data_IF_207670718392
#
_entry.id   IF_207670718392
#
_cell.length_a   1.000
_cell.length_b   1.000
_cell.length_c   1.000
_cell.angle_alpha   90.00
_cell.angle_beta   90.00
_cell.angle_gamma   90.00
#
_symmetry.space_group_name_H-M   'P 1'
#
loop_
_entity.id
_entity.type
_entity.pdbx_description
1 polymer ?
#
# COMPACT_ATOMS: atom_id res chain seq x y z
N UNK A 1 6.86 0.07 -2.22
CA UNK A 1 6.66 1.76 -2.89
C UNK A 1 6.46 1.72 -4.29
N UNK A 2 5.21 2.27 -5.06
CA UNK A 2 5.24 2.14 -6.36
C UNK A 2 5.89 3.05 -7.09
N UNK A 3 6.31 3.47 -7.93
CA UNK A 3 6.91 4.32 -8.64
C UNK A 3 6.69 4.84 -10.25
N UNK A 4 6.32 5.79 -10.36
CA UNK A 4 5.78 6.47 -11.68
C UNK A 4 6.54 8.07 -11.80
N UNK A 5 7.52 8.28 -12.78
CA UNK A 5 7.63 9.43 -13.28
C UNK A 5 8.80 10.75 -11.50
N UNK A 6 8.68 10.09 -10.67
CA UNK A 6 8.97 10.43 -9.48
C UNK A 6 10.76 10.48 -9.13
N UNK A 7 11.90 10.57 -9.77
CA UNK A 7 12.76 10.42 -9.33
C UNK A 7 13.75 10.64 -7.74
N UNK A 8 13.54 11.82 -7.82
CA UNK A 8 13.90 12.58 -6.37
C UNK A 8 12.98 12.20 -5.32
N UNK A 9 11.76 11.68 -4.96
CA UNK A 9 11.12 11.34 -4.28
C UNK A 9 11.68 10.22 -4.17
N UNK A 10 11.70 8.89 -5.14
CA UNK A 10 11.97 8.08 -4.96
C UNK A 10 13.11 7.90 -3.61
N UNK A 11 13.99 8.71 -4.43
CA UNK A 11 15.54 8.24 -4.27
C UNK A 11 15.69 9.07 -2.65
N UNK A 12 14.77 10.53 -1.82
CA UNK A 12 14.69 10.65 -0.66
C UNK A 12 13.99 9.68 -0.02
N UNK A 13 12.65 9.04 -0.17
CA UNK A 13 12.32 7.61 0.65
C UNK A 13 13.03 6.54 0.68
N UNK A 14 13.95 5.93 -0.28
CA UNK A 14 14.96 5.13 -0.16
C UNK A 14 16.28 5.74 0.84
N UNK A 15 16.21 6.68 0.90
CA UNK A 15 17.33 7.04 1.80
C UNK A 15 16.76 7.21 3.35
N UNK A 16 15.95 7.62 3.71
CA UNK A 16 14.69 7.48 4.79
C UNK A 16 14.10 6.25 5.84
N UNK A 17 14.59 5.34 4.46
CA UNK A 17 14.44 3.53 4.99
C UNK A 17 15.86 3.14 4.92
N UNK A 18 16.91 3.51 4.72
CA UNK A 18 18.27 2.91 5.09
C UNK A 18 18.78 2.52 6.71
N UNK A 19 17.94 3.31 7.42
CA UNK A 19 18.20 3.26 8.40
C UNK A 19 17.12 2.32 9.69
N UNK A 20 16.14 2.02 9.03
CA UNK A 20 15.21 1.49 9.88
C UNK A 20 15.31 0.16 10.23
N UNK A 21 15.21 0.03 11.76
CA UNK A 21 15.53 -1.83 12.45
C UNK A 21 14.19 -2.53 11.76
N UNK A 22 14.56 -3.68 11.69
CA UNK A 22 13.38 -4.29 11.58
C UNK A 22 13.02 -4.79 9.44
N UNK A 23 13.52 -3.77 8.74
CA UNK A 23 13.31 -3.11 7.88
C UNK A 23 14.01 -5.10 6.89
N UNK A 24 13.11 -5.40 6.19
CA UNK A 24 13.75 -6.80 5.27
C UNK A 24 14.24 -6.66 4.47
N UNK A 25 13.58 -5.71 3.86
CA UNK A 25 13.83 -5.41 1.79
C UNK A 25 12.85 -4.57 1.26
N UNK A 26 13.17 -3.45 0.49
CA UNK A 26 12.29 -2.31 -0.40
C UNK A 26 12.00 -3.20 -1.43
N UNK A 27 10.65 -3.30 -2.05
CA UNK A 27 10.60 -3.40 -3.09
C UNK A 27 9.83 -2.43 -3.87
N UNK A 28 10.32 -2.32 -4.94
CA UNK A 28 9.81 -1.29 -5.75
C UNK A 28 8.97 -1.61 -7.06
N UNK A 29 7.94 -1.37 -6.66
CA UNK A 29 6.18 -1.75 -8.05
C UNK A 29 6.82 -0.50 -9.11
N UNK A 30 7.28 -1.02 -10.17
CA UNK A 30 7.64 -0.32 -10.81
C UNK A 30 6.81 0.60 -12.11
N UNK A 31 6.12 1.02 -12.33
CA UNK A 31 4.47 1.43 -13.12
C UNK A 31 4.84 2.28 -14.33
N UNK A 32 6.20 2.87 -14.31
CA UNK A 32 6.91 3.64 -15.34
C UNK A 32 7.12 2.88 -16.62
N UNK A 33 6.76 3.05 -18.12
CA UNK A 33 6.91 2.09 -19.35
C UNK A 33 8.28 1.96 -19.03
N UNK A 34 9.37 2.44 -19.26
CA UNK A 34 10.56 2.49 -19.28
C UNK A 34 11.23 1.92 -18.15
N UNK A 35 12.08 0.67 -18.17
CA UNK A 35 12.19 -0.12 -17.18
C UNK A 35 13.28 0.47 -16.36
N UNK A 36 13.94 0.35 -15.06
CA UNK A 36 14.88 1.23 -14.27
C UNK A 36 15.98 1.00 -15.35
N UNK A 37 16.86 1.89 -15.41
CA UNK A 37 18.62 2.04 -15.81
C UNK A 37 18.94 0.65 -15.14
N UNK A 38 20.24 -0.05 -15.95
CA UNK A 38 20.78 -1.46 -15.57
C UNK A 38 21.50 -1.31 -14.68
N UNK A 39 22.09 0.65 -14.67
CA UNK A 39 23.39 0.91 -13.82
C UNK A 39 22.43 0.96 -12.35
N UNK A 40 21.40 1.43 -12.76
CA UNK A 40 20.35 1.62 -11.11
C UNK A 40 20.62 0.38 -10.09
N UNK A 41 21.22 0.75 -8.79
CA UNK A 41 21.50 -0.48 -7.82
C UNK A 41 20.38 -0.42 -6.83
N UNK A 42 19.13 -1.23 -7.16
CA UNK A 42 17.66 -1.40 -6.48
C UNK A 42 17.90 -2.60 -5.74
N UNK A 43 17.51 -2.49 -4.39
CA UNK A 43 17.60 -4.22 -3.91
C UNK A 43 16.71 -4.90 -4.17
N UNK A 44 14.85 -4.88 -5.09
CA UNK A 44 13.96 -5.64 -5.63
C UNK A 44 13.52 -4.44 -6.19
N UNK A 45 13.24 -5.12 -7.66
CA UNK A 45 12.23 -4.16 -8.84
C UNK A 45 11.18 -5.07 -9.39
N UNK A 46 9.92 -5.01 -8.70
CA UNK A 46 9.03 -5.46 -9.69
C UNK A 46 8.48 -4.65 -10.33
N UNK A 47 9.03 -5.13 -12.17
CA UNK A 47 7.96 -3.90 -13.41
C UNK A 47 6.77 -4.30 -13.53
N UNK A 48 6.09 -3.70 -13.58
CA UNK A 48 4.58 -3.58 -13.68
C UNK A 48 4.44 -3.91 -15.48
N UNK A 49 3.29 -4.83 -15.90
CA UNK A 49 2.94 -4.44 -17.09
C UNK A 49 2.32 -3.26 -17.51
N UNK A 50 1.47 -2.66 -17.24
CA UNK A 50 0.53 -1.59 -17.38
C UNK A 50 0.79 -0.45 -15.74
N UNK A 51 0.28 1.16 -16.19
CA UNK A 51 0.51 2.10 -15.33
C UNK A 51 -0.96 1.48 -14.60
N UNK A 52 -1.14 1.25 -13.19
CA UNK A 52 -1.69 0.90 -12.14
C UNK A 52 -1.47 0.94 -10.80
N UNK A 53 -2.57 1.28 -10.03
CA UNK A 53 -2.38 2.07 -8.66
C UNK A 53 -2.19 0.99 -7.79
N UNK A 54 -2.82 -0.43 -8.35
CA UNK A 54 -2.74 -1.63 -7.40
C UNK A 54 -1.95 -2.67 -7.68
N UNK A 55 -1.04 -2.28 -8.58
CA UNK A 55 0.24 -3.01 -8.44
C UNK A 55 1.22 -2.97 -7.48
N UNK A 56 1.18 -2.39 -6.73
CA UNK A 56 1.86 -2.48 -5.11
C UNK A 56 0.97 -3.65 -3.98
N UNK A 57 -0.24 -4.17 -4.27
CA UNK A 57 -1.31 -5.34 -3.76
C UNK A 57 -1.01 -6.64 -4.32
N UNK A 58 -0.46 -6.36 -5.57
CA UNK A 58 0.19 -8.23 -6.07
C UNK A 58 0.71 -8.48 -5.13
N UNK A 59 0.18 -10.04 -4.93
CA UNK A 59 1.00 -11.23 -4.19
C UNK A 59 2.10 -11.65 -4.90
N UNK A 60 3.15 -10.86 -4.33
CA UNK A 60 4.73 -10.94 -5.85
C UNK A 60 5.46 -11.59 -4.86
N UNK A 61 5.85 -12.75 -5.30
CA UNK A 61 6.91 -13.82 -4.72
C UNK A 61 7.92 -13.23 -4.02
N UNK A 62 8.55 -12.10 -4.20
CA UNK A 62 9.97 -11.16 -3.86
C UNK A 62 9.27 -10.72 -2.02
N UNK A 63 7.57 -10.85 -1.71
CA UNK A 63 7.44 -10.72 -0.41
C UNK A 63 7.55 -12.34 0.57
N UNK A 64 8.57 -12.10 1.60
CA UNK A 64 8.97 -12.87 2.04
C UNK A 64 8.79 -12.24 3.75
N UNK A 65 8.38 -11.38 3.79
CA UNK A 65 7.68 -11.05 5.42
C UNK A 65 6.22 -10.74 5.62
N UNK A 66 5.69 -11.18 6.96
CA UNK A 66 4.49 -11.49 6.98
C UNK A 66 3.71 -9.54 6.88
N UNK A 67 4.17 -8.96 7.53
CA UNK A 67 3.84 -7.48 7.54
C UNK A 67 4.75 -6.91 6.36
N UNK A 68 3.79 -6.03 5.51
CA UNK A 68 3.86 -5.00 4.75
C UNK A 68 3.89 -3.98 4.97
N UNK A 69 4.63 -2.69 4.80
CA UNK A 69 4.20 -1.49 4.90
C UNK A 69 4.21 -1.04 3.32
N UNK A 70 3.05 -0.57 3.04
CA UNK A 70 2.88 -0.09 2.08
C UNK A 70 3.17 1.59 2.21
N UNK A 71 3.90 2.55 1.15
CA UNK A 71 4.23 3.71 1.58
C UNK A 71 3.90 4.30 -0.19
N UNK A 72 3.46 5.11 -0.01
CA UNK A 72 3.21 6.58 -1.05
C UNK A 72 4.39 7.28 -1.21
N UNK A 73 4.69 7.73 -2.11
CA UNK A 73 5.61 8.69 -2.48
C UNK A 73 6.28 10.07 -2.35
N UNK A 74 4.72 10.68 -1.73
CA UNK A 74 4.38 11.94 -1.44
C UNK A 74 4.60 11.48 -0.05
N UNK A 75 4.24 10.77 0.99
CA UNK A 75 4.32 10.34 2.41
C UNK A 75 6.04 10.07 3.18
N UNK A 76 6.35 11.28 3.96
CA UNK A 76 7.65 10.75 4.53
C UNK A 76 7.19 10.55 5.88
N UNK A 77 8.00 9.12 6.51
CA UNK A 77 7.66 8.33 8.07
C UNK A 77 9.24 8.58 8.42
N UNK A 78 9.34 9.08 9.38
CA UNK A 78 10.75 8.99 10.26
C UNK A 78 10.57 7.18 10.71
N UNK A 79 11.84 7.25 11.22
CA UNK A 79 12.75 5.99 11.47
C UNK A 79 11.45 5.40 12.44
N UNK A 80 11.46 6.12 13.27
CA UNK A 80 10.45 5.90 15.05
C UNK A 80 9.44 5.80 14.64
N UNK A 81 8.43 6.16 14.17
CA UNK A 81 6.98 6.47 13.63
C UNK A 81 6.93 4.47 12.60
N UNK A 82 8.33 4.46 11.78
CA UNK A 82 8.21 3.16 11.19
C UNK A 82 8.30 2.21 12.06
N UNK A 83 9.29 2.18 13.10
CA UNK A 83 9.10 1.20 14.00
C UNK A 83 8.17 1.09 15.37
N UNK A 84 7.42 2.27 15.77
CA UNK A 84 6.41 2.23 16.16
C UNK A 84 5.34 1.48 15.76
N UNK A 85 4.53 2.12 14.39
CA UNK A 85 3.99 1.19 13.89
C UNK A 85 3.98 0.24 13.27
N UNK A 86 5.25 -0.31 13.04
CA UNK A 86 5.37 -2.04 13.03
C UNK A 86 5.37 -2.97 14.47
N UNK A 87 5.97 -2.13 15.63
CA UNK A 87 5.54 -2.32 17.16
C UNK A 87 3.86 -2.52 16.96
N UNK A 88 2.79 -1.71 16.98
CA UNK A 88 1.55 -2.11 16.92
C UNK A 88 0.53 -3.19 16.11
N UNK A 89 1.74 -2.73 15.01
CA UNK A 89 1.05 -3.93 14.21
C UNK A 89 1.36 -5.20 14.19
N UNK A 90 2.44 -5.71 15.08
CA UNK A 90 2.81 -6.69 15.18
C UNK A 90 1.55 -7.56 16.60
N UNK A 91 1.43 -6.71 17.36
CA UNK A 91 0.16 -7.06 18.63
C UNK A 91 -1.17 -6.76 17.67
N UNK A 92 -1.04 -6.34 16.52
CA UNK A 92 -2.94 -5.95 16.17
C UNK A 92 -2.28 -6.59 14.28
N UNK A 93 -1.89 -7.74 14.12
CA UNK A 93 -1.46 -8.78 13.01
C UNK A 93 -2.81 -8.51 12.06
N UNK A 94 -3.71 -8.96 12.66
CA UNK A 94 -5.23 -9.07 11.81
C UNK A 94 -5.50 -7.88 11.18
N UNK A 95 -5.38 -6.83 11.47
CA UNK A 95 -5.47 -4.96 11.05
C UNK A 95 -4.69 -4.01 10.61
N UNK A 96 -5.15 -3.18 9.81
CA UNK A 96 -4.33 -2.66 9.00
C UNK A 96 -4.08 -1.14 10.37
N UNK A 97 -2.90 -1.01 10.56
CA UNK A 97 -2.12 -0.39 10.89
C UNK A 97 -1.76 1.30 10.16
N UNK A 98 -1.95 1.98 10.76
CA UNK A 98 -1.15 3.35 9.71
C UNK A 98 -1.24 4.86 9.73
N UNK A 99 -1.64 5.38 9.54
CA UNK A 99 -1.44 6.80 10.11
C UNK A 99 -2.30 8.16 9.58
N UNK A 100 -2.27 7.85 7.67
CA UNK A 100 -3.30 8.75 7.10
C UNK A 100 -5.00 8.44 7.44
N UNK A 101 -5.99 8.53 8.53
CA UNK A 101 -7.47 8.16 8.95
C UNK A 101 -7.87 8.82 7.63
N UNK A 102 -8.51 8.71 7.65
CA UNK A 102 -10.58 8.99 6.94
C UNK A 102 -11.46 8.47 7.48
N UNK A 103 -12.99 8.77 6.57
CA UNK A 103 -14.28 8.91 7.47
C UNK A 103 -14.98 9.21 6.03
N UNK A 104 -16.27 8.48 6.37
CA UNK A 104 -17.04 8.72 5.65
C UNK A 104 -18.86 8.76 6.45
N UNK A 105 -19.18 9.67 5.65
CA UNK A 105 -20.21 10.19 6.28
C UNK A 105 -21.56 9.97 5.95
N UNK A 106 -22.83 9.67 5.81
CA UNK A 106 -24.39 9.26 5.07
C UNK A 106 -24.70 11.11 5.36
N UNK A 107 -25.18 11.35 4.04
CA UNK A 107 -25.36 12.63 3.40
C UNK A 107 -26.83 12.68 4.02
N UNK A 108 -28.02 12.76 4.57
CA UNK A 108 -29.20 12.73 4.57
C UNK A 108 -30.29 13.43 3.80
N UNK A 109 -29.28 14.65 3.12
CA UNK A 109 -30.23 15.49 2.13
C UNK A 109 -29.92 14.62 0.70
N UNK A 110 -28.95 13.95 0.45
CA UNK A 110 -28.62 13.36 -1.07
C UNK A 110 -28.81 12.06 -1.21
N UNK A 111 -29.21 11.35 0.24
CA UNK A 111 -29.43 9.81 0.48
C UNK A 111 -28.12 8.80 0.34
N UNK A 112 -27.04 9.88 0.00
CA UNK A 112 -25.66 8.45 -0.28
C UNK A 112 -24.51 8.67 0.62
N UNK A 113 -23.64 8.39 0.78
CA UNK A 113 -22.32 8.44 1.59
C UNK A 113 -21.31 9.31 0.98
N UNK A 114 -20.47 10.07 2.03
CA UNK A 114 -19.58 10.93 1.20
C UNK A 114 -18.32 10.91 2.09
N UNK A 115 -17.10 10.52 1.47
CA UNK A 115 -15.68 10.34 1.57
C UNK A 115 -15.42 11.76 2.32
N UNK A 116 -14.51 11.34 3.54
CA UNK A 116 -13.94 12.76 4.29
C UNK A 116 -12.67 12.55 4.62
N UNK A 117 -11.77 13.64 4.33
CA UNK A 117 -10.75 13.92 4.60
C UNK A 117 -9.90 14.15 6.07
N UNK A 118 -10.77 14.79 6.42
CA UNK A 118 -10.40 15.07 8.23
C UNK A 118 -12.07 14.92 8.86
N UNK A 119 -11.75 13.47 9.89
CA UNK A 119 -12.77 13.89 10.68
C UNK A 119 -13.09 15.06 12.13
N UNK A 120 -14.45 15.58 11.94
CA UNK A 120 -14.46 16.51 12.47
C UNK A 120 -14.96 15.96 13.85
N UNK A 121 -14.87 14.61 14.20
CA UNK A 121 -15.24 13.53 15.58
C UNK A 121 -13.48 12.86 15.78
N UNK A 122 -13.23 12.89 17.19
CA UNK A 122 -12.35 12.32 17.57
C UNK A 122 -12.29 10.79 16.71
N UNK A 123 -12.64 10.49 15.99
CA UNK A 123 -13.02 8.93 15.61
C UNK A 123 -12.62 9.26 14.17
N UNK A 124 -12.64 7.87 13.52
CA UNK A 124 -12.20 7.51 12.09
C UNK A 124 -12.93 5.86 11.69
N UNK A 125 -13.11 5.69 10.19
CA UNK A 125 -13.73 4.36 9.93
C UNK A 125 -12.61 3.76 8.76
N UNK A 126 -11.37 4.34 8.43
CA UNK A 126 -10.97 4.01 7.29
C UNK A 126 -9.19 4.20 7.78
N UNK A 127 -8.23 3.39 7.17
CA UNK A 127 -7.07 4.21 6.87
C UNK A 127 -6.45 3.55 5.67
N UNK A 128 -5.97 4.43 4.94
CA UNK A 128 -5.25 4.63 3.83
C UNK A 128 -3.76 3.87 4.23
N UNK A 129 -3.60 2.98 2.80
CA UNK A 129 -2.34 2.07 2.42
C UNK A 129 -1.23 2.78 2.25
N UNK A 130 -1.73 3.95 2.23
CA UNK A 130 -0.43 5.09 1.75
C UNK A 130 0.50 5.31 2.69
N UNK A 131 0.19 4.57 4.11
CA UNK A 131 1.90 4.76 4.90
C UNK A 131 1.18 3.96 5.88
N UNK A 132 0.85 2.45 5.87
CA UNK A 132 0.24 1.79 6.54
C UNK A 132 0.99 0.01 6.10
N UNK A 133 0.85 -0.48 7.52
CA UNK A 133 0.91 -1.98 8.02
C UNK A 133 -0.11 -2.78 7.38
N UNK A 134 0.14 -3.89 6.62
CA UNK A 134 -0.55 -4.63 6.53
C UNK A 134 -0.34 -6.21 6.34
N UNK A 135 -1.15 -7.25 7.13
CA UNK A 135 -0.61 -8.78 6.07
C UNK A 135 -0.70 -8.94 5.19
N UNK A 136 0.60 -9.97 4.79
CA UNK A 136 0.74 -10.07 3.70
C UNK A 136 -0.61 -11.12 2.58
N UNK A 137 -1.47 -11.31 3.39
CA UNK A 137 -2.81 -12.42 2.74
C UNK A 137 -3.37 -10.98 2.29
N UNK A 138 -3.42 -10.08 2.74
CA UNK A 138 -4.40 -8.30 2.49
C UNK A 138 -3.88 -8.99 0.59
N UNK A 139 -2.86 -8.94 0.36
CA UNK A 139 -2.52 -8.95 -1.17
C UNK A 139 -3.22 -10.25 -1.96
N UNK A 140 -3.47 -11.24 -1.76
CA UNK A 140 -4.18 -12.21 -2.30
C UNK A 140 -5.60 -11.96 -2.22
N UNK A 141 -5.86 -11.76 -1.10
CA UNK A 141 -7.37 -11.11 -1.17
C UNK A 141 -7.94 -10.28 -1.83
N UNK A 142 -7.05 -8.97 -2.21
CA UNK A 142 -7.39 -8.00 -3.21
C UNK A 142 -7.34 -8.18 -4.46
N UNK A 143 -6.26 -8.98 -4.83
CA UNK A 143 -5.86 -9.65 -6.16
C UNK A 143 -7.24 -10.38 -6.81
N UNK A 144 -7.95 -11.50 -5.65
CA UNK A 144 -9.37 -11.98 -5.89
C UNK A 144 -10.25 -11.17 -6.28
N UNK A 145 -10.35 -10.19 -5.19
CA UNK A 145 -11.26 -9.18 -5.63
C UNK A 145 -11.12 -8.17 -6.81
N UNK A 146 -9.92 -7.46 -7.35
CA UNK A 146 -9.69 -6.89 -8.13
C UNK A 146 -10.16 -7.60 -9.80
N UNK A 147 -9.97 -8.81 -9.74
CA UNK A 147 -10.11 -9.93 -10.43
C UNK A 147 -11.63 -10.16 -10.78
N UNK A 148 -12.36 -10.59 -9.93
CA UNK A 148 -13.83 -10.43 -9.99
C UNK A 148 -14.65 -9.06 -10.60
N UNK A 149 -13.97 -7.50 -10.05
CA UNK A 149 -14.74 -6.58 -11.11
C UNK A 149 -13.86 -6.35 -12.27
N UNK A 150 -12.66 -6.98 -12.87
CA UNK A 150 -12.43 -7.06 -14.28
C UNK A 150 -13.14 -7.53 -15.52
N UNK A 151 -13.78 -8.73 -14.68
CA UNK A 151 -14.70 -9.59 -15.93
C UNK A 151 -16.30 -8.82 -15.64
N UNK A 152 -16.52 -8.24 -17.05
CA UNK A 152 -18.72 -8.07 -17.15
C UNK A 152 -19.08 -9.14 -17.52
N UNK A 153 -19.06 -10.48 -17.22
CA UNK A 153 -19.53 -11.18 -17.73
C UNK A 153 -19.72 -12.26 -16.34
N UNK A 154 -19.23 -11.74 -15.36
CA UNK A 154 -19.14 -12.43 -13.98
C UNK A 154 -19.47 -11.79 -12.72
N UNK A 155 -21.12 -12.12 -12.30
CA UNK A 155 -21.89 -10.88 -11.31
C UNK A 155 -21.60 -11.96 -9.87
N UNK A 156 -20.72 -12.97 -9.77
CA UNK A 156 -20.32 -13.89 -8.75
C UNK A 156 -18.81 -14.23 -8.39
N UNK A 157 -18.29 -13.80 -7.80
CA UNK A 157 -17.24 -14.03 -7.34
C UNK A 157 -17.23 -15.89 -7.24
N UNK A 158 -16.29 -16.61 -7.63
CA UNK A 158 -16.48 -17.73 -7.36
C UNK A 158 -14.72 -18.43 -6.85
N UNK A 159 -14.86 -18.80 -5.60
CA UNK A 159 -13.55 -18.90 -4.70
C UNK A 159 -12.14 -19.81 -5.21
N UNK A 160 -10.93 -19.02 -5.58
CA UNK A 160 -10.37 -19.82 -6.68
C UNK A 160 -9.58 -21.15 -5.20
N UNK A 161 -10.09 -22.04 -5.89
CA UNK A 161 -9.72 -23.30 -5.07
C UNK A 161 -8.19 -23.60 -5.11
#
# INVERSE_FOLDING_TARGET
MLYYDRWDVLLDSLKALQNVANLHTVIIVWNHPIGPSPQAIFPKVFKAHNNSLNNRFLPLDLIQTEAILSLDDDVTLTVSEIEKGFSVWKENRERLVGYPERDFEFRSSSKDWAYKVNSRSKSYSMILTGAAFFHKVCTTVLRSFSACFTDPNRDVCAPVA
#
